data_IF_786474208212
#
_entry.id   IF_786474208212
#
_cell.length_a   1.000
_cell.length_b   1.000
_cell.length_c   1.000
_cell.angle_alpha   90.00
_cell.angle_beta   90.00
_cell.angle_gamma   90.00
#
_symmetry.space_group_name_H-M   'P 1'
#
loop_
_entity.id
_entity.type
_entity.pdbx_description
1 polymer ?
#
# COMPACT_ATOMS: atom_id res chain seq x y z
N UNK A 1 -15.05 39.49 0.55
CA UNK A 1 -15.84 38.37 0.97
C UNK A 1 -15.02 36.94 0.21
N UNK A 2 -13.87 36.92 1.07
CA UNK A 2 -12.75 35.89 0.77
C UNK A 2 -13.17 34.52 1.09
N UNK A 3 -13.55 33.82 0.36
CA UNK A 3 -14.35 32.57 -0.31
C UNK A 3 -13.20 31.65 0.78
N UNK A 4 -13.22 31.29 1.81
CA UNK A 4 -13.04 30.41 2.97
C UNK A 4 -12.71 29.07 1.83
N UNK A 5 -11.08 28.86 1.70
CA UNK A 5 -11.28 27.46 0.75
C UNK A 5 -11.44 26.45 1.88
N UNK A 6 -12.46 25.82 1.66
CA UNK A 6 -12.70 24.28 1.94
C UNK A 6 -11.64 23.32 1.71
N UNK A 7 -11.62 22.82 2.74
CA UNK A 7 -10.29 21.90 2.53
C UNK A 7 -11.17 21.05 2.38
N UNK A 8 -11.10 20.26 1.22
CA UNK A 8 -11.61 19.07 1.66
C UNK A 8 -11.06 17.60 2.25
N UNK A 9 -11.82 17.72 3.36
CA UNK A 9 -11.45 16.23 4.55
C UNK A 9 -11.01 14.97 3.35
N UNK A 10 -10.33 14.55 2.81
CA UNK A 10 -9.44 13.80 2.16
C UNK A 10 -9.42 12.79 3.34
N UNK A 11 -9.80 11.76 3.19
CA UNK A 11 -9.28 10.75 4.10
C UNK A 11 -7.92 9.73 3.73
N UNK A 12 -7.56 9.75 5.48
CA UNK A 12 -6.43 9.30 5.19
C UNK A 12 -5.64 8.14 4.21
N UNK A 13 -5.01 8.21 4.37
CA UNK A 13 -4.32 6.78 3.33
C UNK A 13 -4.57 5.51 4.29
N UNK A 14 -3.74 5.36 5.27
CA UNK A 14 -4.22 4.31 5.95
C UNK A 14 -5.83 3.61 5.96
N UNK A 15 -6.90 4.70 5.92
CA UNK A 15 -8.31 4.15 6.11
C UNK A 15 -8.49 3.71 4.38
N UNK A 16 -7.86 3.60 3.19
CA UNK A 16 -7.75 3.53 1.99
C UNK A 16 -7.45 2.14 1.81
N UNK A 17 -6.01 2.16 2.44
CA UNK A 17 -4.91 1.32 2.14
C UNK A 17 -5.64 -0.07 3.47
N UNK A 18 -6.36 0.18 4.67
CA UNK A 18 -6.70 -1.06 5.36
C UNK A 18 -8.20 -1.51 4.60
N UNK A 19 -8.73 -0.63 3.79
CA UNK A 19 -10.27 -1.20 2.65
C UNK A 19 -9.62 -2.16 1.63
N UNK A 20 -8.44 -1.56 1.00
CA UNK A 20 -8.00 -2.39 -0.25
C UNK A 20 -7.49 -3.59 0.53
N UNK A 21 -6.48 -3.48 1.64
CA UNK A 21 -5.77 -4.84 1.98
C UNK A 21 -6.92 -5.85 2.51
N UNK A 22 -8.61 -5.51 2.68
CA UNK A 22 -9.19 -6.61 3.18
C UNK A 22 -9.91 -7.27 2.01
N UNK A 23 -10.05 -6.71 0.71
CA UNK A 23 -10.25 -7.34 -0.46
C UNK A 23 -9.20 -8.93 -0.79
N UNK A 24 -7.72 -9.03 0.01
CA UNK A 24 -6.75 -10.21 -0.11
C UNK A 24 -7.12 -11.05 0.51
N UNK A 25 -7.34 -12.18 0.54
CA UNK A 25 -7.72 -13.34 0.98
C UNK A 25 -6.27 -13.51 2.11
N UNK A 26 -5.91 -13.98 3.29
CA UNK A 26 -5.43 -14.27 4.71
C UNK A 26 -4.03 -15.21 3.80
N UNK A 27 -4.21 -16.51 2.65
CA UNK A 27 -3.76 -17.55 1.92
C UNK A 27 -2.59 -16.47 1.08
N UNK A 28 -3.03 -15.33 0.61
CA UNK A 28 -2.50 -14.84 -0.18
C UNK A 28 -1.21 -13.90 0.51
N UNK A 29 -1.77 -13.23 1.71
CA UNK A 29 -0.49 -12.64 2.48
C UNK A 29 0.36 -13.43 3.05
N UNK A 30 0.10 -14.79 3.48
CA UNK A 30 0.97 -15.95 4.00
C UNK A 30 1.79 -16.32 2.34
N UNK A 31 1.64 -16.34 1.93
CA UNK A 31 2.55 -15.95 0.34
C UNK A 31 3.47 -14.93 0.27
N UNK A 32 3.68 -14.09 0.79
CA UNK A 32 4.77 -12.90 0.69
C UNK A 32 5.92 -13.43 1.32
N UNK A 33 7.17 -13.31 0.97
CA UNK A 33 8.15 -13.33 1.24
C UNK A 33 8.40 -12.16 2.62
N UNK A 34 9.67 -13.09 3.68
CA UNK A 34 10.02 -12.17 4.69
C UNK A 34 10.99 -11.21 4.38
N UNK A 35 11.66 -11.28 3.50
CA UNK A 35 12.50 -10.03 2.83
C UNK A 35 11.57 -9.36 2.00
N UNK A 36 10.67 -9.08 1.57
CA UNK A 36 9.42 -8.51 0.06
C UNK A 36 10.18 -7.36 0.33
N UNK A 37 10.36 -6.67 1.40
CA UNK A 37 10.53 -5.03 1.57
C UNK A 37 12.32 -4.64 1.15
N UNK A 38 13.13 -5.46 1.72
CA UNK A 38 14.42 -5.62 1.62
C UNK A 38 14.59 -5.64 0.02
N UNK A 39 13.93 -6.78 -1.04
CA UNK A 39 14.28 -7.13 -2.11
C UNK A 39 12.84 -6.88 -3.12
N UNK A 40 12.48 -5.58 -2.81
CA UNK A 40 11.42 -5.63 -3.85
C UNK A 40 12.00 -5.42 -4.62
N UNK A 41 12.86 -4.78 -5.78
CA UNK A 41 13.03 -5.16 -6.82
C UNK A 41 13.07 -6.21 -7.65
N UNK A 42 13.60 -7.40 -6.61
CA UNK A 42 13.89 -8.47 -7.31
C UNK A 42 12.20 -9.16 -7.81
N UNK A 43 11.11 -9.07 -6.54
CA UNK A 43 10.00 -9.43 -6.81
C UNK A 43 9.01 -9.12 -7.81
N UNK A 44 9.08 -7.60 -8.35
CA UNK A 44 8.64 -6.84 -8.95
C UNK A 44 8.82 -7.16 -10.11
N UNK A 45 10.42 -7.38 -10.64
CA UNK A 45 11.15 -6.73 -11.58
C UNK A 45 12.46 -8.23 -12.42
N UNK A 46 12.75 -9.08 -11.05
CA UNK A 46 13.55 -9.95 -11.29
C UNK A 46 14.85 -10.02 -11.16
N UNK A 47 15.39 -8.51 -11.09
CA UNK A 47 16.61 -8.31 -10.38
C UNK A 47 17.31 -9.12 -9.59
N UNK A 48 18.57 -9.22 -9.66
CA UNK A 48 19.39 -10.02 -8.27
C UNK A 48 18.88 -9.52 -7.00
N UNK A 49 18.98 -10.57 -5.81
CA UNK A 49 18.91 -9.88 -4.58
C UNK A 49 19.90 -8.82 -4.28
N UNK A 50 19.77 -8.13 -3.11
CA UNK A 50 21.02 -7.39 -2.65
C UNK A 50 21.80 -8.32 -1.71
#
# INVERSE_FOLDING_TARGET
MIADNEKETVRPIEEVLSELAKEIPQEEWDKLPEDLNDNLDHYLYGVPKK
#
